data_IF_534683895870
#
_entry.id   IF_534683895870
#
_cell.length_a   1.000
_cell.length_b   1.000
_cell.length_c   1.000
_cell.angle_alpha   90.00
_cell.angle_beta   90.00
_cell.angle_gamma   90.00
#
_symmetry.space_group_name_H-M   'P 1'
#
loop_
_entity.id
_entity.type
_entity.pdbx_description
1 polymer ?
#
# COMPACT_ATOMS: atom_id res chain seq x y z
N UNK A 1 40.81 -9.00 18.97
CA UNK A 1 39.85 -8.04 19.08
C UNK A 1 39.55 -7.22 17.95
N UNK A 2 40.53 -6.69 17.25
CA UNK A 2 40.31 -5.74 16.04
C UNK A 2 39.57 -6.51 15.14
N UNK A 3 39.91 -7.48 14.77
CA UNK A 3 39.44 -8.31 13.36
C UNK A 3 37.96 -9.06 14.06
N UNK A 4 36.98 -9.00 15.41
CA UNK A 4 36.34 -9.12 15.53
C UNK A 4 35.35 -8.13 15.37
N UNK A 5 35.34 -7.20 15.93
CA UNK A 5 35.18 -5.99 15.85
C UNK A 5 35.22 -5.11 14.82
N UNK A 6 35.76 -5.31 13.69
CA UNK A 6 35.43 -4.72 12.06
C UNK A 6 34.76 -6.05 11.06
N UNK A 7 34.13 -7.45 12.01
CA UNK A 7 33.34 -7.93 11.66
C UNK A 7 31.89 -7.93 12.36
N UNK A 8 31.74 -7.69 12.98
CA UNK A 8 31.03 -6.82 13.88
C UNK A 8 30.60 -5.56 13.21
N UNK A 9 30.90 -4.61 12.73
CA UNK A 9 30.86 -3.41 12.09
C UNK A 9 30.25 -3.81 10.53
N UNK A 10 31.04 -4.48 9.87
CA UNK A 10 30.46 -5.45 8.36
C UNK A 10 29.44 -5.67 8.48
N UNK A 11 28.66 -6.75 9.25
CA UNK A 11 27.40 -6.89 10.04
C UNK A 11 26.10 -5.98 10.10
N UNK A 12 26.69 -5.20 10.76
CA UNK A 12 25.63 -3.33 11.08
C UNK A 12 25.91 -2.78 9.37
N UNK A 13 27.02 -2.61 9.09
CA UNK A 13 26.93 -2.15 7.55
C UNK A 13 26.53 -2.56 6.23
N UNK A 14 26.24 -4.09 6.72
CA UNK A 14 25.92 -4.51 5.41
C UNK A 14 24.13 -4.35 5.56
N UNK A 15 23.53 -4.77 6.48
CA UNK A 15 22.23 -3.82 6.93
C UNK A 15 21.85 -2.80 6.17
N UNK A 16 22.51 -1.79 7.00
CA UNK A 16 22.49 -0.66 6.54
C UNK A 16 22.76 -0.49 4.94
N UNK A 17 23.47 -0.56 4.55
CA UNK A 17 23.90 -0.66 2.85
C UNK A 17 22.30 -1.35 2.58
N UNK A 18 21.78 -2.44 2.76
CA UNK A 18 20.72 -3.17 1.97
C UNK A 18 19.36 -2.44 2.37
N UNK A 19 19.42 -1.61 3.78
CA UNK A 19 18.12 -1.15 3.61
C UNK A 19 17.92 0.65 3.55
N UNK A 20 19.41 1.25 3.65
CA UNK A 20 19.35 2.82 3.98
C UNK A 20 19.06 3.28 2.37
N UNK A 21 18.42 5.10 2.55
CA UNK A 21 17.93 5.22 1.41
C UNK A 21 19.48 5.91 0.51
N UNK A 22 19.56 6.14 -0.98
CA UNK A 22 20.65 6.38 -1.39
C UNK A 22 21.41 7.56 -0.89
N UNK A 23 20.55 8.23 -0.27
CA UNK A 23 21.19 10.09 -0.12
C UNK A 23 22.06 9.39 1.20
N UNK A 24 22.39 8.60 2.14
CA UNK A 24 23.16 7.89 3.20
C UNK A 24 24.27 7.24 2.94
N UNK A 25 24.60 6.55 1.28
CA UNK A 25 25.58 6.10 1.16
C UNK A 25 26.40 6.91 0.94
N UNK A 26 26.74 8.10 0.97
CA UNK A 26 28.46 8.57 1.16
C UNK A 26 29.01 8.37 2.31
N UNK A 27 27.83 8.90 3.73
CA UNK A 27 28.05 7.88 4.95
C UNK A 27 28.44 7.12 5.27
N UNK A 28 28.52 6.10 4.80
CA UNK A 28 28.09 4.48 5.09
C UNK A 28 29.79 4.09 3.96
N UNK A 29 29.75 4.35 2.90
CA UNK A 29 31.19 4.49 1.76
C UNK A 29 32.14 4.88 3.14
N UNK A 30 32.22 6.07 3.21
CA UNK A 30 33.25 6.49 4.02
C UNK A 30 33.35 5.88 5.54
N UNK A 31 32.65 5.49 6.67
CA UNK A 31 32.90 4.43 7.24
C UNK A 31 33.38 3.06 6.91
N UNK A 32 33.03 2.34 6.38
CA UNK A 32 33.76 1.30 5.20
C UNK A 32 35.27 1.31 4.76
N UNK A 33 35.65 2.38 4.04
CA UNK A 33 36.21 2.86 3.89
C UNK A 33 37.72 3.14 5.11
N UNK A 34 37.53 3.78 6.01
CA UNK A 34 38.25 3.96 7.60
C UNK A 34 38.29 2.66 8.04
N UNK A 35 37.27 1.74 7.81
CA UNK A 35 37.41 0.54 8.80
C UNK A 35 38.22 -0.34 8.56
N UNK A 36 37.80 -0.38 6.67
CA UNK A 36 38.61 -1.13 6.37
C UNK A 36 40.43 -0.93 5.83
N UNK A 37 40.77 0.40 6.49
CA UNK A 37 42.29 0.98 6.27
C UNK A 37 42.64 0.64 7.54
N UNK A 38 42.05 0.40 8.69
CA UNK A 38 41.96 0.47 10.50
C UNK A 38 42.59 -1.18 10.30
N UNK A 39 41.44 -2.01 9.44
CA UNK A 39 41.75 -2.80 9.93
C UNK A 39 43.07 -3.87 8.94
N UNK A 40 43.37 -2.97 7.36
CA UNK A 40 44.75 -3.15 6.95
C UNK A 40 46.03 -3.02 7.44
N UNK A 41 45.71 -1.60 8.39
CA UNK A 41 47.01 -1.10 9.01
C UNK A 41 47.61 -2.32 10.71
N UNK A 42 46.00 -2.28 10.74
CA UNK A 42 46.17 -3.21 12.51
C UNK A 42 46.60 -5.04 12.06
N UNK A 43 46.83 -5.61 10.58
CA UNK A 43 47.42 -6.54 10.16
C UNK A 43 48.62 -6.74 10.52
N UNK A 44 49.77 -6.07 10.67
CA UNK A 44 51.06 -5.86 10.96
C UNK A 44 51.20 -6.36 12.75
N UNK A 45 50.12 -6.25 13.34
CA UNK A 45 50.22 -6.06 14.92
C UNK A 45 49.69 -7.77 15.36
N UNK A 46 48.80 -8.40 14.43
CA UNK A 46 48.34 -9.58 15.05
C UNK A 46 48.26 -11.13 13.72
N UNK A 47 48.26 -12.06 14.29
CA UNK A 47 48.31 -13.26 13.61
C UNK A 47 47.20 -13.86 13.13
N UNK A 48 46.32 -14.26 12.00
CA UNK A 48 45.26 -14.52 11.87
C UNK A 48 45.43 -16.26 11.59
N UNK A 49 44.62 -16.98 12.72
CA UNK A 49 44.10 -18.13 12.65
C UNK A 49 42.42 -18.82 12.36
N UNK A 50 42.92 -20.30 12.24
CA UNK A 50 41.13 -20.45 11.76
C UNK A 50 40.09 -20.34 12.86
N UNK A 51 40.64 -20.60 14.28
CA UNK A 51 39.77 -20.23 15.22
C UNK A 51 38.97 -18.38 15.47
N UNK A 52 39.87 -17.46 15.07
CA UNK A 52 39.78 -15.96 14.72
C UNK A 52 38.97 -15.95 13.68
N UNK A 53 38.93 -16.74 12.35
CA UNK A 53 38.03 -16.59 11.34
C UNK A 53 36.54 -16.85 11.89
N UNK A 54 36.73 -18.46 12.04
CA UNK A 54 35.57 -18.55 12.49
C UNK A 54 35.03 -17.69 14.16
N UNK A 55 35.28 -16.77 14.42
CA UNK A 55 34.90 -16.15 15.84
C UNK A 55 34.03 -15.12 15.01
N UNK A 56 35.42 -14.57 14.04
CA UNK A 56 34.67 -13.46 13.41
C UNK A 56 33.05 -13.54 12.81
N UNK A 57 33.45 -14.60 12.18
CA UNK A 57 32.20 -15.04 11.07
C UNK A 57 31.12 -15.40 11.92
N UNK A 58 30.89 -15.80 12.98
CA UNK A 58 29.84 -15.62 14.13
C UNK A 58 29.10 -14.24 14.56
N UNK A 59 30.57 -13.32 14.79
CA UNK A 59 30.39 -11.88 15.10
C UNK A 59 29.75 -11.38 13.92
N UNK A 60 29.93 -11.47 12.83
CA UNK A 60 28.98 -11.12 11.65
C UNK A 60 27.90 -11.07 11.74
N UNK A 61 27.62 -12.67 11.57
CA UNK A 61 26.12 -13.10 11.97
C UNK A 61 25.24 -12.59 12.73
N UNK A 62 26.08 -12.57 14.13
CA UNK A 62 24.88 -11.86 15.29
C UNK A 62 24.58 -10.51 15.16
N UNK A 63 25.74 -10.09 14.93
CA UNK A 63 25.34 -8.50 14.60
C UNK A 63 24.34 -8.13 13.05
N UNK A 64 24.79 -9.00 12.15
CA UNK A 64 23.81 -9.13 11.06
C UNK A 64 22.47 -8.77 11.72
N UNK A 65 22.17 -9.80 12.45
CA UNK A 65 21.07 -10.44 13.06
C UNK A 65 20.35 -9.59 14.31
N UNK A 66 21.21 -8.88 14.74
CA UNK A 66 20.81 -8.00 16.26
C UNK A 66 20.34 -6.75 14.94
N UNK A 67 20.81 -5.92 14.31
CA UNK A 67 20.36 -4.93 13.54
C UNK A 67 19.63 -5.02 12.85
N UNK A 68 19.31 -6.48 12.08
CA UNK A 68 17.54 -6.06 11.61
C UNK A 68 16.70 -6.37 12.51
N UNK A 69 16.74 -6.92 13.64
CA UNK A 69 15.93 -7.30 14.36
C UNK A 69 15.92 -5.54 14.92
N UNK A 70 16.50 -4.56 15.09
CA UNK A 70 16.24 -3.57 16.07
C UNK A 70 15.62 -2.80 14.96
N UNK A 71 15.93 -2.73 13.46
CA UNK A 71 15.56 -2.08 12.53
C UNK A 71 13.76 -2.33 12.24
N UNK A 72 13.60 -3.64 12.25
CA UNK A 72 12.45 -4.24 11.92
C UNK A 72 11.22 -4.45 13.21
N UNK A 73 12.14 -4.47 14.12
CA UNK A 73 10.73 -4.70 15.70
C UNK A 73 9.87 -3.80 15.17
N UNK A 74 8.80 -3.99 15.60
CA UNK A 74 7.43 -3.45 15.60
C UNK A 74 7.63 -2.19 16.68
N UNK A 75 7.28 -1.34 16.31
CA UNK A 75 7.08 -0.14 17.91
C UNK A 75 5.78 -0.47 18.81
N UNK A 76 6.47 -0.22 19.97
CA UNK A 76 5.17 -0.60 20.87
C UNK A 76 4.82 1.23 20.88
N UNK A 77 2.83 0.83 20.55
CA UNK A 77 2.45 1.91 21.21
C UNK A 77 1.43 1.40 22.32
N UNK A 78 1.15 2.56 22.72
CA UNK A 78 0.17 2.43 23.88
C UNK A 78 -1.16 3.51 23.61
N UNK A 79 -2.17 3.27 24.02
CA UNK A 79 -3.31 4.15 24.09
C UNK A 79 -2.73 5.59 24.75
N UNK A 80 -3.85 6.28 24.49
CA UNK A 80 -4.10 7.24 24.80
C UNK A 80 -5.34 7.73 26.57
N UNK A 81 -4.42 8.92 26.83
CA UNK A 81 -5.31 8.80 28.05
C UNK A 81 -6.83 9.11 27.81
N UNK A 82 -7.89 8.05 28.31
CA UNK A 82 -9.31 8.11 27.93
C UNK A 82 -10.08 9.38 28.64
N UNK A 83 -9.70 10.17 29.40
CA UNK A 83 -10.36 11.09 30.31
C UNK A 83 -10.86 12.34 29.78
N UNK A 84 -10.74 12.73 28.24
CA UNK A 84 -10.70 14.19 28.03
C UNK A 84 -12.35 13.09 26.70
N UNK A 85 -12.69 12.81 26.78
CA UNK A 85 -13.95 11.82 25.44
C UNK A 85 -14.69 12.95 26.09
N UNK A 86 -15.70 13.27 24.80
CA UNK A 86 -16.52 14.09 25.07
C UNK A 86 -17.67 13.48 23.60
N UNK A 87 -19.26 13.09 24.69
CA UNK A 87 -19.83 12.88 23.19
C UNK A 87 -20.06 13.51 22.34
N UNK A 88 -20.13 14.72 21.87
CA UNK A 88 -20.28 15.62 21.03
C UNK A 88 -19.35 15.42 19.71
N UNK A 89 -18.17 14.83 19.82
CA UNK A 89 -17.14 15.46 19.13
C UNK A 89 -17.05 13.77 18.26
N UNK A 90 -17.13 13.84 17.08
CA UNK A 90 -17.23 12.91 16.36
C UNK A 90 -16.07 12.96 15.22
N UNK A 91 -15.54 11.64 14.79
CA UNK A 91 -14.45 11.32 13.73
C UNK A 91 -14.97 11.08 12.91
N UNK A 92 -14.46 11.44 11.62
CA UNK A 92 -14.33 10.75 10.43
C UNK A 92 -12.63 9.98 9.57
N UNK A 93 -12.69 9.37 9.85
CA UNK A 93 -11.39 8.47 9.33
C UNK A 93 -11.69 8.13 7.72
N UNK A 94 -10.94 8.49 6.36
CA UNK A 94 -10.84 7.86 5.13
C UNK A 94 -9.96 6.98 4.98
N UNK A 95 -10.23 5.79 5.48
CA UNK A 95 -9.50 4.12 4.99
C UNK A 95 -9.00 4.14 3.89
N UNK A 96 -7.62 3.91 3.27
CA UNK A 96 -7.69 3.65 1.77
C UNK A 96 -6.45 3.09 1.71
N UNK A 97 -6.49 1.92 0.56
CA UNK A 97 -5.04 1.88 0.24
C UNK A 97 -4.07 2.78 0.39
N UNK A 98 -2.75 2.56 0.26
CA UNK A 98 -1.71 3.35 0.58
C UNK A 98 -0.12 2.57 0.15
N UNK A 99 0.65 3.56 -0.48
CA UNK A 99 1.89 2.97 -0.16
C UNK A 99 2.82 3.87 -0.48
N UNK A 100 4.62 3.18 -0.60
CA UNK A 100 5.49 4.69 -0.48
C UNK A 100 5.41 5.59 -0.93
N UNK A 101 5.46 7.17 -1.07
CA UNK A 101 6.06 7.58 -2.57
C UNK A 101 6.71 7.26 -2.76
N UNK A 102 8.40 7.30 -1.88
CA UNK A 102 9.58 7.21 -2.48
C UNK A 102 9.94 5.80 -1.34
N UNK A 103 11.46 5.11 -1.92
CA UNK A 103 11.78 4.04 -0.86
C UNK A 103 11.87 4.59 0.02
N UNK A 104 11.06 4.34 1.22
CA UNK A 104 11.43 4.28 2.42
C UNK A 104 11.61 3.39 3.69
N UNK A 105 12.96 3.15 4.54
CA UNK A 105 13.09 1.36 4.87
C UNK A 105 12.02 1.20 6.00
N UNK A 106 11.12 2.58 6.84
CA UNK A 106 10.41 2.16 7.81
C UNK A 106 9.38 1.65 7.32
N UNK A 107 9.13 2.35 6.00
CA UNK A 107 7.59 1.55 5.28
C UNK A 107 7.55 0.64 4.89
N UNK A 108 8.89 -0.13 4.11
CA UNK A 108 9.10 -1.22 4.11
C UNK A 108 8.70 -2.39 4.87
N UNK A 109 8.70 -1.89 5.48
CA UNK A 109 8.45 -3.39 6.61
C UNK A 109 6.84 -3.81 6.56
N UNK A 110 6.29 -2.76 6.16
CA UNK A 110 4.37 -2.75 6.08
C UNK A 110 4.63 -3.93 4.98
N UNK A 111 5.54 -3.76 3.60
CA UNK A 111 5.10 -4.94 2.66
C UNK A 111 5.72 -6.59 3.08
N UNK A 112 6.58 -6.35 4.05
CA UNK A 112 7.34 -6.83 4.08
C UNK A 112 6.56 -7.97 5.89
N UNK A 113 5.51 -7.46 6.13
CA UNK A 113 5.12 -7.90 7.43
C UNK A 113 5.21 -9.68 7.38
N UNK A 114 4.66 -10.67 6.12
CA UNK A 114 4.84 -11.99 6.33
C UNK A 114 6.36 -12.55 6.28
N UNK A 115 7.61 -11.57 5.97
CA UNK A 115 8.87 -11.73 6.04
C UNK A 115 9.37 -12.13 7.17
N UNK A 116 10.39 -12.84 6.88
CA UNK A 116 11.35 -13.45 8.52
C UNK A 116 11.98 -12.10 8.37
N UNK A 117 12.15 -11.55 9.53
CA UNK A 117 13.21 -10.40 10.09
C UNK A 117 14.43 -10.50 9.49
N UNK A 118 15.49 -11.59 9.44
CA UNK A 118 16.51 -11.65 9.19
C UNK A 118 16.73 -11.45 8.00
N UNK A 119 15.88 -12.00 6.62
CA UNK A 119 15.38 -11.68 5.85
C UNK A 119 14.88 -10.60 5.00
N UNK A 120 14.39 -9.19 6.12
CA UNK A 120 14.25 -8.09 5.41
C UNK A 120 14.85 -7.13 4.99
N UNK A 121 16.40 -7.26 5.18
CA UNK A 121 16.98 -6.05 4.88
C UNK A 121 17.27 -6.84 2.86
N UNK A 122 17.35 -7.84 2.66
CA UNK A 122 17.81 -8.14 1.33
C UNK A 122 16.06 -8.05 0.68
N UNK A 123 15.16 -8.31 0.87
CA UNK A 123 13.74 -7.82 0.12
C UNK A 123 13.50 -6.25 0.43
N UNK A 124 14.54 -5.59 1.35
CA UNK A 124 14.47 -4.23 1.35
C UNK A 124 15.27 -3.66 0.39
N UNK A 125 15.88 -4.75 -0.65
CA UNK A 125 17.10 -3.51 -1.91
C UNK A 125 16.63 -4.48 -2.43
N UNK A 126 15.44 -5.58 -3.03
CA UNK A 126 14.71 -5.37 -3.58
C UNK A 126 13.73 -4.54 -3.98
N UNK A 127 12.97 -3.86 -3.02
CA UNK A 127 11.91 -2.60 -2.95
C UNK A 127 12.39 -1.85 -3.87
N UNK A 128 13.91 -1.21 -2.81
CA UNK A 128 14.65 -0.08 -3.14
C UNK A 128 15.05 0.41 -4.46
N UNK A 129 15.11 -0.78 -5.14
CA UNK A 129 15.42 -0.87 -7.15
C UNK A 129 14.59 -0.56 -7.46
N UNK A 130 13.17 -1.09 -6.99
CA UNK A 130 12.32 -0.77 -7.58
C UNK A 130 11.52 1.06 -7.58
N UNK A 131 11.89 1.14 -6.21
CA UNK A 131 11.35 2.45 -6.08
C UNK A 131 12.66 3.54 -7.02
N UNK A 132 13.64 3.18 -6.68
CA UNK A 132 14.27 4.17 -7.85
C UNK A 132 14.50 4.35 -8.97
N UNK A 133 13.19 3.08 -9.90
CA UNK A 133 13.08 3.55 -11.05
C UNK A 133 12.00 4.24 -11.59
N UNK A 134 11.02 4.33 -10.76
CA UNK A 134 9.71 5.16 -10.45
C UNK A 134 9.69 6.48 -10.19
N UNK A 135 10.80 6.62 -9.44
CA UNK A 135 11.72 7.96 -8.48
C UNK A 135 10.22 8.64 -7.84
N UNK A 136 8.80 8.58 -8.18
CA UNK A 136 7.48 9.31 -7.11
C UNK A 136 6.72 8.49 -7.70
N UNK A 137 5.82 7.90 -6.63
CA UNK A 137 4.82 7.30 -6.57
C UNK A 137 3.64 8.20 -6.54
N UNK A 138 2.69 8.44 -7.49
CA UNK A 138 1.91 9.01 -7.31
C UNK A 138 0.18 8.67 -6.64
N UNK A 139 0.13 7.25 -6.22
CA UNK A 139 -0.83 6.59 -5.30
C UNK A 139 -1.43 7.52 -4.60
N UNK A 140 -0.79 8.12 -3.54
CA UNK A 140 -1.21 8.74 -2.23
C UNK A 140 -1.88 10.37 -2.75
N UNK A 141 -1.21 10.31 -3.89
CA UNK A 141 -1.82 11.96 -4.39
C UNK A 141 -2.80 11.55 -4.76
N UNK A 142 -3.75 10.99 -5.26
CA UNK A 142 -4.94 10.61 -5.85
C UNK A 142 -6.46 10.48 -4.71
N UNK A 143 -5.31 9.62 -4.07
CA UNK A 143 -6.52 9.09 -2.33
C UNK A 143 -6.48 10.96 -1.96
N UNK A 144 -5.31 11.41 -1.22
CA UNK A 144 -5.46 12.43 -1.05
C UNK A 144 -6.30 13.48 -1.49
N UNK A 145 -6.46 13.76 -2.63
CA UNK A 145 -7.32 14.61 -3.77
C UNK A 145 -8.80 14.11 -3.18
N UNK A 146 -9.63 13.11 -2.98
CA UNK A 146 -10.06 12.34 -3.14
C UNK A 146 -10.77 12.61 -1.52
N UNK A 147 -9.96 12.57 -0.45
CA UNK A 147 -9.60 12.67 1.18
C UNK A 147 -10.20 14.18 1.07
N UNK A 148 -9.51 15.23 0.68
CA UNK A 148 -9.60 16.33 0.68
C UNK A 148 -10.84 17.03 0.08
N UNK A 149 -11.37 16.55 -1.01
CA UNK A 149 -12.91 16.85 -1.49
C UNK A 149 -14.12 16.52 -0.38
N UNK A 150 -13.60 15.18 0.03
CA UNK A 150 -14.81 14.69 0.84
C UNK A 150 -14.48 15.22 2.13
N UNK A 151 -13.46 15.54 2.72
CA UNK A 151 -13.36 16.81 4.40
C UNK A 151 -14.49 17.71 3.54
N UNK A 152 -13.99 18.23 2.82
CA UNK A 152 -14.91 19.73 2.20
C UNK A 152 -16.73 19.44 2.27
N UNK A 153 -16.70 18.30 1.60
CA UNK A 153 -18.45 17.86 1.50
C UNK A 153 -18.84 17.61 2.81
N UNK A 154 -17.94 16.93 3.65
CA UNK A 154 -18.01 16.63 5.25
C UNK A 154 -18.59 17.47 6.22
N UNK A 155 -17.46 18.28 6.46
CA UNK A 155 -17.56 19.71 7.18
C UNK A 155 -18.70 20.27 6.81
N UNK A 156 -19.31 20.50 5.67
CA UNK A 156 -20.05 21.35 5.24
C UNK A 156 -21.31 21.09 5.94
N UNK A 157 -21.73 19.76 6.20
CA UNK A 157 -22.52 19.02 6.43
C UNK A 157 -22.88 19.24 7.96
N UNK A 158 -21.57 18.81 8.55
CA UNK A 158 -21.46 19.13 9.95
C UNK A 158 -20.16 19.09 11.05
N UNK A 159 -19.71 19.66 11.88
CA UNK A 159 -18.20 19.96 12.35
C UNK A 159 -17.46 18.53 13.29
N UNK A 160 -17.28 18.03 11.93
CA UNK A 160 -16.10 16.35 11.81
C UNK A 160 -15.01 16.82 12.41
N UNK A 161 -14.59 15.97 12.65
CA UNK A 161 -12.36 15.86 13.13
C UNK A 161 -12.49 14.90 11.48
N UNK A 162 -11.44 15.22 10.56
CA UNK A 162 -11.35 14.36 9.68
C UNK A 162 -10.01 14.09 9.47
N UNK A 163 -9.98 12.86 9.60
CA UNK A 163 -8.61 12.00 9.50
C UNK A 163 -8.23 11.25 8.22
N UNK A 164 -6.96 10.86 7.64
CA UNK A 164 -6.86 9.90 6.55
C UNK A 164 -6.30 8.82 7.09
N UNK A 165 -5.86 7.26 6.73
CA UNK A 165 -5.81 6.37 7.11
C UNK A 165 -5.17 5.51 5.81
N UNK A 166 -4.06 5.31 5.46
CA UNK A 166 -3.39 4.33 4.79
C UNK A 166 -3.02 2.98 5.09
N UNK A 167 -3.67 1.86 4.22
CA UNK A 167 -3.49 0.73 4.73
C UNK A 167 -1.34 0.73 4.58
N UNK A 168 -0.87 0.86 3.57
CA UNK A 168 0.21 0.54 3.68
C UNK A 168 1.30 1.91 3.50
N UNK A 169 1.02 2.75 4.26
CA UNK A 169 1.23 4.09 4.61
C UNK A 169 1.38 4.65 5.99
N UNK A 170 1.88 5.93 5.72
CA UNK A 170 1.57 6.78 7.35
C UNK A 170 0.81 8.08 6.77
N UNK A 171 -0.43 8.42 7.53
CA UNK A 171 -0.67 7.94 8.89
C UNK A 171 -1.60 6.08 8.43
N UNK A 172 -1.42 5.60 9.46
CA UNK A 172 -2.19 3.86 9.93
C UNK A 172 -3.23 4.00 10.31
N UNK A 173 -4.01 3.43 10.27
CA UNK A 173 -5.79 3.47 10.80
C UNK A 173 -5.28 3.47 12.52
N UNK A 174 -4.35 2.86 12.98
CA UNK A 174 -3.84 2.69 14.53
C UNK A 174 -3.23 4.28 14.96
N UNK A 175 -3.19 5.00 13.93
CA UNK A 175 -2.19 6.65 14.61
C UNK A 175 -3.85 7.33 14.22
N UNK A 176 -4.45 6.94 13.04
CA UNK A 176 -5.81 7.96 12.74
C UNK A 176 -6.77 7.42 14.30
N UNK A 177 -6.95 6.24 14.58
CA UNK A 177 -7.72 5.97 15.48
C UNK A 177 -7.15 6.73 16.95
N UNK A 178 -6.15 6.75 17.17
CA UNK A 178 -5.23 7.47 18.33
C UNK A 178 -5.22 8.88 18.61
N UNK A 179 -5.58 9.40 17.01
CA UNK A 179 -5.36 11.11 17.01
C UNK A 179 -7.05 11.23 16.87
N UNK A 180 -7.57 10.84 16.89
CA UNK A 180 -9.07 11.05 17.03
C UNK A 180 -9.50 10.74 18.11
N UNK A 181 -8.92 9.89 19.39
CA UNK A 181 -9.27 10.25 20.64
C UNK A 181 -8.27 10.97 21.30
N UNK A 182 -7.18 11.60 21.11
CA UNK A 182 -6.57 12.48 21.65
C UNK A 182 -7.18 13.91 21.39
N UNK A 183 -7.81 13.70 20.51
CA UNK A 183 -8.67 15.28 20.70
C UNK A 183 -9.70 15.18 21.01
N UNK A 184 -10.59 14.16 21.20
CA UNK A 184 -11.60 13.65 22.12
C UNK A 184 -12.93 13.04 21.11
N UNK A 185 -12.75 12.58 20.80
CA UNK A 185 -14.09 12.40 19.59
C UNK A 185 -14.26 10.73 20.43
N UNK A 186 -15.04 10.57 20.58
CA UNK A 186 -16.47 9.60 21.19
C UNK A 186 -16.71 8.26 20.08
N UNK A 187 -17.41 9.02 19.06
CA UNK A 187 -17.83 7.93 17.96
C UNK A 187 -16.70 8.59 16.45
N UNK A 188 -16.24 7.54 16.33
CA UNK A 188 -15.30 7.56 14.84
C UNK A 188 -16.58 6.60 14.10
N UNK A 189 -16.22 7.47 12.63
CA UNK A 189 -16.43 6.73 11.77
C UNK A 189 -15.87 6.30 10.24
N UNK A 190 -15.69 5.34 10.26
CA UNK A 190 -14.61 4.50 9.68
C UNK A 190 -15.24 4.36 7.90
N UNK A 191 -14.74 5.18 6.69
CA UNK A 191 -15.34 4.76 5.40
C UNK A 191 -14.37 4.19 4.74
N UNK A 192 -15.05 2.87 4.91
CA UNK A 192 -13.72 2.05 3.31
C UNK A 192 -13.67 2.48 1.98
N UNK A 193 -12.68 3.13 1.91
CA UNK A 193 -12.49 3.59 0.53
C UNK A 193 -11.21 1.79 0.03
N UNK A 194 -11.63 0.98 0.26
CA UNK A 194 -10.77 -0.41 -0.38
C UNK A 194 -11.45 -1.33 -1.43
N UNK A 195 -11.24 -1.95 -1.90
CA UNK A 195 -12.08 -3.49 -2.40
C UNK A 195 -12.57 -4.30 -1.15
N UNK A 196 -12.32 -4.29 -0.63
CA UNK A 196 -12.82 -5.56 0.94
C UNK A 196 -13.09 -4.99 1.75
N UNK A 197 -13.61 -6.18 2.77
CA UNK A 197 -14.32 -5.40 4.30
C UNK A 197 -13.02 -5.54 4.81
N UNK A 198 -12.48 -4.90 6.11
CA UNK A 198 -11.62 -4.23 6.43
C UNK A 198 -11.99 -4.18 8.15
N UNK A 199 -13.07 -4.69 8.80
CA UNK A 199 -13.39 -4.76 10.04
C UNK A 199 -12.29 -6.08 10.89
N UNK A 200 -12.15 -7.02 10.41
CA UNK A 200 -11.19 -8.50 10.87
C UNK A 200 -9.82 -7.60 10.99
N UNK A 201 -9.51 -7.01 9.29
CA UNK A 201 -8.12 -6.48 9.43
C UNK A 201 -7.74 -5.57 10.55
N UNK A 202 -8.71 -4.50 10.70
CA UNK A 202 -8.67 -3.35 11.67
C UNK A 202 -8.45 -3.94 12.92
N UNK A 203 -9.24 -5.19 12.99
CA UNK A 203 -8.93 -5.49 14.58
C UNK A 203 -7.78 -6.14 14.80
N UNK A 204 -7.02 -6.63 13.90
CA UNK A 204 -5.56 -7.23 14.16
C UNK A 204 -4.24 -6.12 14.33
N UNK A 205 -4.87 -4.61 14.35
CA UNK A 205 -3.81 -3.76 14.33
C UNK A 205 -4.46 -3.02 15.43
N UNK A 206 -5.85 -2.77 15.97
CA UNK A 206 -6.57 -2.23 17.10
C UNK A 206 -7.30 -2.71 17.78
N UNK A 207 -7.30 -2.95 19.11
CA UNK A 207 -8.30 -4.00 20.04
C UNK A 207 -9.56 -2.97 20.00
N UNK A 208 -10.32 -3.04 19.36
CA UNK A 208 -11.48 -1.94 18.74
C UNK A 208 -12.91 -2.73 20.17
N UNK A 209 -12.45 -3.83 20.51
CA UNK A 209 -13.53 -4.32 22.03
C UNK A 209 -13.05 -3.92 22.70
N UNK A 210 -11.73 -3.69 23.25
CA UNK A 210 -11.24 -2.77 24.34
C UNK A 210 -11.27 -1.57 23.98
N UNK A 211 -11.44 -0.49 22.64
CA UNK A 211 -11.73 0.62 22.61
C UNK A 211 -13.76 0.86 22.71
N UNK A 212 -14.43 -0.21 22.67
CA UNK A 212 -15.97 -0.01 23.01
C UNK A 212 -16.42 -0.46 24.20
N UNK A 213 -15.42 -0.92 25.14
CA UNK A 213 -14.93 -1.47 26.44
C UNK A 213 -15.13 0.46 27.17
N UNK A 214 -14.13 0.90 26.80
CA UNK A 214 -13.58 1.94 26.96
C UNK A 214 -14.84 3.48 26.73
N UNK A 215 -15.92 2.93 25.87
CA UNK A 215 -16.69 3.54 25.48
C UNK A 215 -16.74 4.45 23.94
N UNK A 216 -15.66 4.00 23.29
CA UNK A 216 -15.59 4.23 21.89
C UNK A 216 -16.12 3.85 20.76
N UNK A 217 -17.52 4.92 20.39
CA UNK A 217 -18.28 3.78 19.53
C UNK A 217 -17.36 4.08 18.30
N UNK A 218 -16.82 2.85 17.24
CA UNK A 218 -16.55 2.63 15.85
C UNK A 218 -17.41 2.08 15.19
N UNK A 219 -17.83 2.55 14.09
CA UNK A 219 -19.18 2.33 12.74
C UNK A 219 -18.13 2.28 11.71
N UNK A 220 -17.69 1.00 10.90
CA UNK A 220 -17.11 0.82 9.63
C UNK A 220 -18.28 0.81 8.58
N UNK A 221 -17.96 1.79 7.10
CA UNK A 221 -18.67 1.10 6.31
C UNK A 221 -18.28 0.17 5.46
N UNK A 222 -19.61 -0.44 4.47
CA UNK A 222 -19.46 -1.43 3.37
C UNK A 222 -17.93 -0.49 2.43
N UNK A 223 -17.42 -1.64 1.76
CA UNK A 223 -16.66 -0.93 0.64
C UNK A 223 -17.30 0.10 -0.17
N UNK A 224 -16.94 1.15 -0.56
CA UNK A 224 -17.01 2.49 -1.29
C UNK A 224 -17.07 1.41 -2.78
N UNK A 225 -16.35 0.53 -3.12
CA UNK A 225 -16.19 0.05 -4.38
C UNK A 225 -17.75 -1.14 -4.69
N UNK A 226 -18.26 -1.59 -3.61
CA UNK A 226 -19.91 -2.07 -3.88
C UNK A 226 -20.96 -1.11 -3.85
N UNK A 227 -20.84 0.01 -4.13
CA UNK A 227 -21.81 0.94 -4.20
C UNK A 227 -22.23 0.90 -5.80
N UNK A 228 -23.74 1.41 -5.94
CA UNK A 228 -24.32 1.81 -7.37
C UNK A 228 -23.57 2.76 -8.11
N UNK A 229 -23.10 3.63 -7.02
CA UNK A 229 -22.64 4.79 -7.55
C UNK A 229 -21.09 4.60 -8.24
N UNK A 230 -20.37 3.95 -7.70
CA UNK A 230 -18.97 3.40 -7.94
C UNK A 230 -19.13 2.73 -9.24
N UNK A 231 -20.30 1.77 -9.38
CA UNK A 231 -20.28 0.87 -10.90
C UNK A 231 -20.65 1.71 -11.84
N UNK A 232 -21.63 2.73 -11.30
CA UNK A 232 -22.52 4.04 -12.67
C UNK A 232 -20.95 4.32 -13.06
N UNK A 233 -20.25 5.17 -12.05
CA UNK A 233 -18.59 6.04 -12.10
C UNK A 233 -18.38 5.16 -13.34
N UNK A 234 -17.81 3.65 -13.23
CA UNK A 234 -17.29 2.99 -14.59
C UNK A 234 -17.60 2.68 -15.59
N UNK A 235 -18.85 2.58 -15.45
CA UNK A 235 -20.41 2.06 -16.58
C UNK A 235 -19.77 3.43 -17.77
N UNK A 236 -20.71 4.99 -17.13
CA UNK A 236 -20.37 6.16 -17.34
C UNK A 236 -18.78 6.12 -18.15
N UNK A 237 -18.10 6.49 -17.20
CA UNK A 237 -16.12 6.35 -17.69
C UNK A 237 -16.05 5.66 -19.48
N UNK A 238 -16.32 4.47 -19.38
CA UNK A 238 -16.28 3.59 -20.33
C UNK A 238 -17.05 3.94 -21.40
N UNK A 239 -18.62 3.90 -21.30
CA UNK A 239 -19.16 4.57 -22.12
C UNK A 239 -19.18 5.81 -23.05
N UNK A 240 -18.28 6.79 -22.22
CA UNK A 240 -17.69 7.84 -22.92
C UNK A 240 -16.38 8.18 -23.21
N UNK A 241 -15.69 6.89 -23.42
CA UNK A 241 -14.56 7.05 -24.14
C UNK A 241 -14.77 7.28 -25.71
N UNK A 242 -14.15 8.04 -26.76
CA UNK A 242 -14.38 8.19 -28.02
C UNK A 242 -14.26 6.66 -28.89
N UNK A 243 -13.36 5.66 -28.22
CA UNK A 243 -13.48 4.26 -29.03
C UNK A 243 -14.25 3.58 -28.23
N UNK A 244 -15.11 2.69 -29.13
CA UNK A 244 -16.11 1.60 -28.12
C UNK A 244 -15.43 0.42 -28.78
N UNK A 245 -14.83 -0.35 -27.26
CA UNK A 245 -14.03 -1.08 -27.46
C UNK A 245 -14.44 -2.76 -27.73
N UNK A 246 -14.17 -3.80 -28.47
CA UNK A 246 -14.84 -4.85 -28.55
C UNK A 246 -14.45 -5.81 -27.93
N UNK A 247 -13.26 -5.71 -27.20
CA UNK A 247 -13.15 -6.24 -25.69
C UNK A 247 -12.61 -5.76 -24.41
N UNK A 248 -13.31 -6.07 -23.52
CA UNK A 248 -13.41 -5.29 -22.70
C UNK A 248 -12.82 -6.80 -21.49
N UNK A 249 -11.59 -6.37 -20.33
CA UNK A 249 -10.46 -6.82 -19.31
C UNK A 249 -11.08 -6.08 -17.91
N UNK A 250 -12.06 -6.53 -17.63
CA UNK A 250 -12.37 -5.89 -15.86
C UNK A 250 -11.16 -6.95 -15.30
N UNK A 251 -10.21 -6.34 -14.72
CA UNK A 251 -9.29 -6.65 -14.49
C UNK A 251 -9.96 -6.86 -12.45
N UNK A 252 -10.15 -8.24 -12.18
CA UNK A 252 -10.85 -8.16 -11.10
C UNK A 252 -11.01 -10.17 -10.55
N UNK A 253 -11.23 -10.06 -9.06
CA UNK A 253 -11.92 -11.19 -8.93
C UNK A 253 -13.37 -11.41 -9.75
N UNK A 254 -13.76 -12.34 -10.06
CA UNK A 254 -15.21 -12.51 -9.96
C UNK A 254 -16.09 -11.90 -8.60
N UNK A 255 -16.80 -11.01 -8.67
CA UNK A 255 -17.45 -10.63 -7.59
C UNK A 255 -18.74 -10.16 -7.99
N UNK A 256 -19.77 -9.53 -7.01
CA UNK A 256 -21.12 -8.77 -7.10
C UNK A 256 -20.61 -7.41 -7.83
N UNK A 257 -19.83 -6.51 -7.86
CA UNK A 257 -19.85 -5.49 -8.48
C UNK A 257 -19.53 -5.63 -10.07
N UNK A 258 -18.00 -6.58 -9.93
CA UNK A 258 -17.46 -6.63 -11.41
C UNK A 258 -18.70 -7.61 -12.43
N UNK A 259 -19.15 -8.34 -11.55
CA UNK A 259 -20.86 -8.90 -12.53
C UNK A 259 -21.41 -7.68 -12.82
N UNK A 260 -22.53 -6.66 -11.56
CA UNK A 260 -22.99 -5.88 -12.35
C UNK A 260 -22.64 -5.06 -13.00
N UNK A 261 -21.41 -4.64 -13.13
CA UNK A 261 -20.82 -3.60 -14.11
C UNK A 261 -20.79 -4.30 -15.70
N UNK A 262 -20.57 -5.45 -15.52
CA UNK A 262 -20.59 -6.44 -16.74
C UNK A 262 -22.33 -6.27 -17.24
N UNK A 263 -23.11 -6.64 -16.80
CA UNK A 263 -24.52 -6.29 -16.53
C UNK A 263 -24.67 -5.05 -17.27
N UNK A 264 -24.67 -4.02 -16.58
CA UNK A 264 -24.90 -2.67 -17.08
C UNK A 264 -23.81 -2.16 -18.36
N UNK A 265 -22.53 -2.57 -18.69
CA UNK A 265 -22.14 -2.68 -19.59
C UNK A 265 -23.01 -3.12 -21.07
N UNK A 266 -23.32 -4.15 -20.71
CA UNK A 266 -24.58 -4.63 -21.73
C UNK A 266 -25.61 -4.43 -22.02
N UNK A 267 -25.91 -3.68 -20.90
CA UNK A 267 -27.37 -3.08 -21.74
C UNK A 267 -26.74 -2.16 -21.90
N UNK A 268 -26.03 -0.69 -21.85
CA UNK A 268 -25.12 -0.37 -22.93
C UNK A 268 -25.09 -0.96 -24.47
N UNK A 269 -25.02 -1.79 -24.30
CA UNK A 269 -24.69 -2.30 -25.98
C UNK A 269 -23.28 -3.44 -26.05
N UNK A 270 -22.92 -3.21 -24.81
CA UNK A 270 -21.28 -4.22 -24.88
C UNK A 270 -21.39 -5.36 -25.39
N UNK A 271 -21.12 -6.12 -25.84
CA UNK A 271 -21.28 -7.71 -26.67
C UNK A 271 -21.08 -8.47 -25.39
N UNK A 272 -21.52 -9.20 -24.62
CA UNK A 272 -21.60 -10.31 -23.86
C UNK A 272 -20.03 -10.65 -23.66
N UNK A 273 -19.99 -11.43 -24.62
CA UNK A 273 -18.76 -12.39 -25.11
C UNK A 273 -17.47 -11.40 -24.98
N UNK A 274 -17.73 -10.29 -25.47
CA UNK A 274 -16.40 -9.46 -25.58
C UNK A 274 -16.18 -8.95 -24.09
N UNK A 275 -16.78 -9.20 -22.86
CA UNK A 275 -16.88 -8.70 -22.08
C UNK A 275 -15.93 -9.76 -20.73
N UNK A 276 -14.62 -9.73 -20.08
CA UNK A 276 -14.00 -10.91 -19.63
C UNK A 276 -13.74 -10.28 -18.09
N UNK A 277 -13.76 -10.83 -16.94
CA UNK A 277 -13.38 -10.52 -15.80
C UNK A 277 -12.78 -11.89 -15.31
N UNK A 278 -11.36 -11.04 -15.15
CA UNK A 278 -9.92 -12.13 -14.88
C UNK A 278 -9.26 -11.14 -14.43
N UNK A 279 -8.19 -11.77 -13.22
CA UNK A 279 -6.83 -11.18 -12.99
C UNK A 279 -5.77 -12.30 -13.93
N UNK A 280 -6.23 -13.24 -14.57
CA UNK A 280 -5.57 -14.10 -15.25
C UNK A 280 -4.76 -13.32 -16.56
N UNK A 281 -4.64 -12.62 -16.92
CA UNK A 281 -3.87 -12.42 -18.21
C UNK A 281 -3.74 -13.08 -19.47
N UNK A 282 -3.16 -14.15 -19.33
CA UNK A 282 -2.58 -14.71 -20.49
C UNK A 282 -4.13 -15.46 -20.89
N UNK A 283 -4.51 -15.92 -20.20
CA UNK A 283 -6.05 -16.91 -20.50
C UNK A 283 -7.15 -15.82 -21.48
N UNK A 284 -7.15 -14.91 -20.50
CA UNK A 284 -8.00 -13.42 -21.33
C UNK A 284 -7.53 -13.20 -22.65
N UNK A 285 -6.12 -12.88 -22.76
CA UNK A 285 -5.82 -12.35 -24.29
C UNK A 285 -5.84 -13.74 -25.17
N UNK A 286 -5.36 -14.68 -24.74
CA UNK A 286 -5.40 -16.11 -25.52
C UNK A 286 -7.37 -16.04 -26.23
N UNK A 287 -8.15 -16.00 -25.09
CA UNK A 287 -9.60 -15.73 -25.15
C UNK A 287 -9.38 -14.57 -26.79
N UNK A 288 -9.52 -13.70 -26.44
CA UNK A 288 -10.01 -12.54 -27.41
C UNK A 288 -9.22 -12.93 -28.39
N UNK A 289 -7.67 -13.20 -28.76
CA UNK A 289 -7.02 -13.95 -29.92
C UNK A 289 -8.20 -14.99 -30.78
N UNK A 290 -8.38 -15.94 -29.88
CA UNK A 290 -9.62 -16.90 -30.67
C UNK A 290 -10.60 -16.43 -31.12
N UNK A 291 -11.52 -15.35 -30.14
CA UNK A 291 -12.19 -14.35 -31.06
C UNK A 291 -12.41 -13.63 -31.89
N UNK A 292 -10.98 -13.25 -32.39
CA UNK A 292 -10.06 -12.54 -33.73
C UNK A 292 -10.92 -10.93 -33.06
N UNK A 293 -10.60 -10.90 -31.38
CA UNK A 293 -10.73 -9.19 -30.70
C UNK A 293 -9.34 -8.61 -30.56
N UNK A 294 -9.02 -7.58 -31.18
CA UNK A 294 -7.93 -6.79 -31.21
C UNK A 294 -7.69 -5.44 -30.65
N UNK A 295 -8.87 -5.00 -30.08
CA UNK A 295 -8.52 -4.02 -30.00
C UNK A 295 -9.48 -3.71 -27.84
N UNK A 296 -8.44 -3.55 -26.81
CA UNK A 296 -9.14 -4.29 -25.94
C UNK A 296 -8.72 -2.77 -24.64
N UNK A 297 -9.70 -2.61 -24.23
CA UNK A 297 -10.25 -2.03 -22.93
C UNK A 297 -9.59 -3.14 -21.64
N UNK A 298 -8.55 -2.48 -21.24
CA UNK A 298 -8.11 -2.95 -19.82
C UNK A 298 -8.95 -2.46 -19.39
N UNK A 299 -9.19 -2.06 -17.92
CA UNK A 299 -10.08 -1.95 -17.07
C UNK A 299 -9.67 -2.55 -15.40
N UNK A 300 -8.85 -1.88 -14.67
CA UNK A 300 -8.02 -2.45 -13.46
C UNK A 300 -9.10 -1.83 -12.40
N UNK A 301 -9.98 -2.42 -11.52
CA UNK A 301 -10.73 -2.39 -10.54
C UNK A 301 -10.76 -3.02 -9.21
N UNK A 302 -9.14 -3.16 -9.11
CA UNK A 302 -8.37 -3.70 -8.16
C UNK A 302 -7.57 -2.87 -7.17
N UNK A 303 -7.32 -2.25 -7.66
CA UNK A 303 -6.56 -1.12 -7.36
C UNK A 303 -7.39 0.53 -7.39
N UNK A 304 -6.78 1.29 -6.02
CA UNK A 304 -8.17 2.46 -6.05
C UNK A 304 -7.09 3.74 -6.28
N UNK A 305 -5.55 3.60 -6.74
CA UNK A 305 -4.92 4.66 -7.19
C UNK A 305 -3.78 4.18 -8.37
N UNK A 306 -3.11 4.92 -8.72
CA UNK A 306 -1.97 4.38 -9.50
C UNK A 306 -0.58 4.30 -8.57
N UNK A 307 -0.42 2.92 -8.13
CA UNK A 307 0.42 2.63 -7.33
C UNK A 307 1.59 1.75 -8.36
N UNK A 308 2.86 1.05 -7.67
CA UNK A 308 3.95 0.59 -8.24
C UNK A 308 2.97 -1.11 -9.12
N UNK A 309 2.19 -1.45 -8.71
CA UNK A 309 1.65 -2.49 -9.50
C UNK A 309 1.14 -2.24 -10.75
N UNK A 310 0.05 -0.75 -10.77
CA UNK A 310 -0.51 -0.67 -11.94
C UNK A 310 0.18 -0.12 -12.82
N UNK A 311 1.35 0.67 -12.21
CA UNK A 311 2.43 1.19 -13.08
C UNK A 311 3.58 1.22 -13.92
N UNK A 312 4.14 -0.37 -13.02
CA UNK A 312 5.64 -1.59 -13.64
C UNK A 312 4.75 -2.71 -13.58
N UNK A 313 4.13 -3.28 -12.97
CA UNK A 313 3.74 -4.78 -12.85
C UNK A 313 3.18 -5.38 -13.58
N UNK A 314 1.92 -4.50 -13.92
CA UNK A 314 0.60 -4.68 -14.76
C UNK A 314 1.24 -4.03 -16.03
N UNK A 315 1.45 -3.18 -16.52
CA UNK A 315 2.21 -2.73 -17.28
C UNK A 315 2.97 -3.51 -18.30
N UNK A 316 4.15 -3.80 -17.76
CA UNK A 316 5.17 -4.66 -18.36
C UNK A 316 4.11 -6.31 -18.54
N UNK A 317 3.19 -6.41 -17.90
CA UNK A 317 2.32 -8.04 -18.42
C UNK A 317 1.90 -8.07 -19.24
N UNK A 318 1.06 -6.46 -19.72
CA UNK A 318 0.27 -5.91 -20.67
C UNK A 318 0.93 -5.52 -22.16
N UNK A 319 2.50 -4.93 -22.17
CA UNK A 319 3.38 -4.52 -22.94
C UNK A 319 3.51 -5.88 -24.42
N UNK A 320 3.27 -7.23 -22.55
CA UNK A 320 3.90 -8.86 -23.69
C UNK A 320 2.97 -8.87 -25.03
N UNK A 321 1.58 -8.69 -24.84
CA UNK A 321 0.44 -8.46 -25.82
C UNK A 321 0.61 -7.53 -26.90
N UNK A 322 0.78 -6.30 -26.71
CA UNK A 322 1.29 -4.84 -27.60
C UNK A 322 1.19 -4.81 -28.79
N UNK A 323 2.26 -6.13 -29.32
CA UNK A 323 2.48 -6.28 -30.34
C UNK A 323 1.35 -7.23 -31.68
N UNK A 324 0.46 -7.46 -30.38
CA UNK A 324 -0.92 -8.64 -31.56
C UNK A 324 -1.50 -7.59 -30.93
N UNK A 325 -2.40 -6.70 -29.92
CA UNK A 325 -3.26 -6.14 -29.40
C UNK A 325 -3.31 -4.56 -29.64
N UNK A 326 -4.04 -4.07 -29.52
CA UNK A 326 -4.40 -2.34 -29.64
C UNK A 326 -4.76 -2.70 -27.84
N UNK A 327 -4.01 -1.67 -26.82
CA UNK A 327 -4.50 -1.98 -25.80
C UNK A 327 -4.73 -0.48 -24.84
N UNK A 328 -5.67 0.05 -24.68
CA UNK A 328 -6.42 1.02 -23.98
C UNK A 328 -5.93 0.52 -22.61
N UNK A 329 -5.68 1.20 -21.13
CA UNK A 329 -6.12 0.92 -19.95
C UNK A 329 -6.41 2.15 -18.93
N UNK A 330 -7.57 1.91 -18.52
CA UNK A 330 -7.92 2.35 -17.07
C UNK A 330 -7.60 1.95 -16.11
N UNK A 331 -6.21 2.20 -15.43
CA UNK A 331 -5.09 1.81 -14.51
C UNK A 331 -5.61 1.69 -13.43
N UNK A 332 -6.52 2.39 -12.91
CA UNK A 332 -7.36 2.21 -11.50
C UNK A 332 -8.13 3.57 -11.56
N UNK A 333 -9.19 3.46 -10.23
CA UNK A 333 -10.46 4.11 -9.81
C UNK A 333 -9.74 5.47 -10.08
N UNK A 334 -8.66 5.91 -9.84
CA UNK A 334 -8.35 7.29 -9.57
C UNK A 334 -8.97 8.78 -8.70
N UNK A 335 -8.96 9.85 -9.17
CA UNK A 335 -9.36 10.79 -8.81
C UNK A 335 -11.10 11.49 -9.69
N UNK A 336 -12.33 11.26 -8.87
CA UNK A 336 -13.45 11.68 -9.81
C UNK A 336 -14.16 11.85 -8.69
N UNK A 337 -15.06 13.51 -8.77
CA UNK A 337 -16.57 13.45 -8.23
C UNK A 337 -17.30 12.67 -7.82
N UNK A 338 -17.28 11.46 -8.65
CA UNK A 338 -18.57 10.35 -8.20
C UNK A 338 -18.23 9.94 -7.32
N UNK A 339 -16.87 9.43 -7.13
CA UNK A 339 -16.08 8.75 -6.13
C UNK A 339 -16.21 9.24 -5.02
N UNK A 340 -16.04 10.44 -4.72
CA UNK A 340 -16.95 11.47 -3.55
C UNK A 340 -18.08 11.22 -2.84
N UNK A 341 -18.90 11.08 -4.10
CA UNK A 341 -20.21 10.39 -3.82
C UNK A 341 -20.48 9.69 -3.46
N UNK A 342 -19.61 8.76 -3.90
CA UNK A 342 -19.87 7.61 -3.43
C UNK A 342 -19.50 7.12 -2.01
N UNK A 343 -18.54 7.87 -1.44
CA UNK A 343 -17.98 7.95 0.17
C UNK A 343 -19.11 8.50 0.66
N UNK A 344 -19.43 9.13 0.26
CA UNK A 344 -20.61 10.29 1.16
C UNK A 344 -21.57 9.30 1.56
N UNK A 345 -22.24 8.51 0.33
CA UNK A 345 -23.13 7.63 0.40
C UNK A 345 -23.15 6.33 1.35
N UNK A 346 -22.00 5.87 1.56
CA UNK A 346 -21.62 5.26 2.17
C UNK A 346 -21.14 5.39 3.61
N UNK A 347 -20.83 6.69 3.91
CA UNK A 347 -21.07 7.32 5.15
C UNK A 347 -22.11 7.23 5.91
N UNK A 348 -23.22 8.10 4.94
CA UNK A 348 -24.65 8.41 5.64
C UNK A 348 -25.22 6.77 5.83
N UNK A 349 -24.64 5.91 5.50
CA UNK A 349 -25.54 4.42 5.87
C UNK A 349 -25.06 4.24 7.19
N UNK A 350 -23.70 4.86 7.89
CA UNK A 350 -23.24 4.37 9.10
C UNK A 350 -23.34 5.51 9.84
N UNK A 351 -23.25 6.44 9.65
CA UNK A 351 -23.76 7.54 10.42
C UNK A 351 -25.05 7.69 11.19
N UNK A 352 -26.37 6.93 10.29
CA UNK A 352 -27.42 7.11 10.92
C UNK A 352 -27.74 5.99 11.65
#
# INVERSE_FOLDING_TARGET
MIIILFFILCGILTNLFLVSPNSYYPLLIVIALVSTLMFVFSKKYFTINLKTILISIMAFLLSFSLSSFLIFKPSNYNYPNFKNIDNLKKAVIFYCEGEMEKYTPFYSNYFLKDKNIFLKPIYCFKIKRFYNQIKVNEKNKDLTQVAQQLKKSILNYKPYYFYIAFEGYTPNIKQAITSAIEDGCKSIYIINYTTKEIETKINNEVDLDFLRDKGISIKISRPVYESDIFINYFVNKINNLPERYKGILIYDNKTQTSEKLKERLVKHGFSESGIIISKDLKSSFDYFKSQQINNILFVNLSSSGNGVEAENIIRNELLKYSPYFKIHAIKSWGYDIELVKACISQFKKIEN
#
